data_IF_538805165262
#
_entry.id   IF_538805165262
#
_cell.length_a   1.000
_cell.length_b   1.000
_cell.length_c   1.000
_cell.angle_alpha   90.00
_cell.angle_beta   90.00
_cell.angle_gamma   90.00
#
_symmetry.space_group_name_H-M   'P 1'
#
loop_
_entity.id
_entity.type
_entity.pdbx_description
1 polymer ?
#
# COMPACT_ATOMS: atom_id res chain seq x y z
N UNK A 1 -22.32 3.09 -21.04
CA UNK A 1 -22.94 3.50 -19.42
C UNK A 1 -21.40 3.01 -18.54
N UNK A 2 -20.46 4.17 -18.61
CA UNK A 2 -19.35 3.71 -17.82
C UNK A 2 -19.49 4.65 -16.40
N UNK A 3 -19.84 3.79 -15.11
CA UNK A 3 -20.37 3.96 -13.87
C UNK A 3 -18.88 4.55 -13.06
N UNK A 4 -18.96 6.19 -12.86
CA UNK A 4 -17.34 6.83 -12.00
C UNK A 4 -17.43 6.02 -10.86
N UNK A 5 -16.86 4.81 -10.78
CA UNK A 5 -16.57 4.37 -8.82
C UNK A 5 -15.57 5.29 -8.22
N UNK A 6 -16.15 6.09 -7.44
CA UNK A 6 -15.55 6.90 -6.47
C UNK A 6 -14.32 6.12 -6.01
N UNK A 7 -13.32 6.54 -5.95
CA UNK A 7 -11.93 5.65 -4.85
C UNK A 7 -12.52 5.75 -3.60
N UNK A 8 -12.61 4.60 -3.24
CA UNK A 8 -12.93 3.88 -1.93
C UNK A 8 -11.70 4.16 -1.12
N UNK A 9 -11.69 4.38 0.15
CA UNK A 9 -10.17 3.99 0.77
C UNK A 9 -10.55 2.66 1.87
N UNK A 10 -9.69 1.92 1.15
CA UNK A 10 -8.95 0.55 1.49
C UNK A 10 -8.50 0.27 3.28
N UNK A 11 -7.68 1.19 3.59
CA UNK A 11 -6.68 1.20 4.77
C UNK A 11 -6.12 2.41 4.80
N UNK A 12 -5.32 2.63 6.15
CA UNK A 12 -4.71 3.85 6.25
C UNK A 12 -2.79 3.13 6.45
N UNK A 13 -1.91 4.23 5.91
CA UNK A 13 -0.94 4.26 6.14
C UNK A 13 -0.85 4.57 7.69
N UNK A 14 0.16 3.62 8.58
CA UNK A 14 0.64 4.44 10.40
C UNK A 14 2.18 4.93 10.21
N UNK A 15 2.96 4.22 9.34
CA UNK A 15 4.46 4.50 9.63
C UNK A 15 4.89 4.54 8.29
N UNK A 16 6.55 5.16 7.93
CA UNK A 16 6.70 4.93 6.73
C UNK A 16 8.14 5.35 6.87
N UNK A 17 9.59 5.07 5.95
CA UNK A 17 10.44 5.11 5.83
C UNK A 17 10.94 4.84 4.50
N UNK A 18 12.40 5.77 4.16
CA UNK A 18 13.07 5.04 3.24
C UNK A 18 13.31 4.38 3.61
N UNK A 19 14.07 3.20 2.67
CA UNK A 19 14.85 1.98 2.42
C UNK A 19 16.40 2.32 1.94
N UNK A 20 17.21 1.81 1.78
CA UNK A 20 18.69 1.95 1.28
C UNK A 20 19.07 3.49 0.32
N UNK A 21 19.66 3.90 0.56
CA UNK A 21 19.74 4.87 -0.27
C UNK A 21 18.66 5.93 -0.84
N UNK A 22 17.69 5.68 -0.38
CA UNK A 22 16.14 6.62 -0.25
C UNK A 22 15.74 6.00 -2.09
N UNK A 23 16.25 4.91 -2.54
CA UNK A 23 15.24 4.59 -3.91
C UNK A 23 14.49 3.56 -3.36
N UNK A 24 14.15 2.84 -1.80
CA UNK A 24 13.59 2.22 -1.22
C UNK A 24 12.76 2.58 -0.54
N UNK A 25 11.38 2.69 -0.54
CA UNK A 25 10.29 2.97 0.22
C UNK A 25 9.50 2.07 0.98
N UNK A 26 9.24 2.03 2.14
CA UNK A 26 8.29 0.89 2.76
C UNK A 26 7.72 1.52 4.08
N UNK A 27 6.27 1.04 3.83
CA UNK A 27 5.49 1.76 5.00
C UNK A 27 4.67 0.90 5.74
N UNK A 28 4.02 0.85 6.75
CA UNK A 28 3.26 -0.38 7.77
C UNK A 28 1.80 0.50 7.75
N UNK A 29 0.82 -0.32 7.37
CA UNK A 29 -0.75 0.03 7.81
C UNK A 29 -1.44 -0.78 8.01
N UNK A 30 -2.76 -0.13 8.04
CA UNK A 30 -4.06 -1.59 8.36
C UNK A 30 -4.75 -1.17 7.04
N UNK A 31 -4.91 -2.27 6.31
CA UNK A 31 -5.75 -2.45 5.01
C UNK A 31 -7.09 -3.48 5.66
N UNK A 32 -8.07 -2.97 4.94
CA UNK A 32 -9.39 -4.53 5.22
C UNK A 32 -9.18 -5.21 4.37
N UNK A 33 -9.15 -6.09 4.86
CA UNK A 33 -8.87 -7.69 4.62
C UNK A 33 -9.29 -8.15 3.16
N UNK A 34 -10.74 -7.92 2.71
CA UNK A 34 -11.33 -7.84 1.29
C UNK A 34 -10.67 -7.09 0.11
N UNK A 35 -10.13 -5.69 0.39
CA UNK A 35 -9.68 -4.63 -0.48
C UNK A 35 -8.35 -4.88 -0.86
N UNK A 36 -7.68 -5.71 -0.84
CA UNK A 36 -6.15 -6.03 -1.16
C UNK A 36 -5.41 -7.17 -0.31
N UNK A 37 -5.09 -8.04 -0.69
CA UNK A 37 -4.13 -9.13 -0.68
C UNK A 37 -2.62 -9.00 -0.46
N UNK A 38 -1.83 -9.81 -0.55
CA UNK A 38 -0.28 -9.51 -0.56
C UNK A 38 -0.21 -10.11 -2.35
N UNK A 39 0.51 -9.35 -2.86
CA UNK A 39 0.69 -8.82 -4.52
C UNK A 39 0.01 -7.83 -5.30
N UNK A 40 -1.03 -7.63 -4.10
CA UNK A 40 -2.20 -6.50 -4.85
C UNK A 40 -1.91 -5.10 -4.72
N UNK A 41 -1.53 -4.24 -5.52
CA UNK A 41 -1.25 -2.57 -6.10
C UNK A 41 -2.23 -1.97 -5.44
N UNK A 42 -1.88 -0.98 -4.40
CA UNK A 42 -2.53 -0.18 -3.57
C UNK A 42 -1.98 1.38 -4.09
N UNK A 43 -2.97 2.42 -4.28
CA UNK A 43 -2.50 4.14 -4.26
C UNK A 43 -2.60 4.52 -2.97
N UNK A 44 -1.53 5.01 -2.37
CA UNK A 44 -1.50 5.88 -1.52
C UNK A 44 -1.02 7.04 -2.14
N UNK A 45 -1.94 8.18 -0.69
CA UNK A 45 -1.99 9.83 -1.03
C UNK A 45 -2.20 10.18 -1.95
N UNK A 46 -3.03 9.64 -3.14
CA UNK A 46 -3.76 9.79 -4.40
C UNK A 46 -2.91 9.29 -5.64
N UNK A 47 -1.50 9.03 -5.40
CA UNK A 47 -0.77 9.18 -6.73
C UNK A 47 0.82 8.02 -6.95
N UNK A 48 0.38 7.58 -5.45
CA UNK A 48 2.06 6.61 -5.47
C UNK A 48 1.34 5.35 -5.59
N UNK A 49 1.48 4.74 -6.36
CA UNK A 49 1.63 3.01 -6.22
C UNK A 49 2.51 2.30 -5.28
N UNK A 50 1.87 1.45 -5.24
CA UNK A 50 2.62 0.34 -3.67
C UNK A 50 2.19 -1.05 -3.78
N UNK A 51 3.01 -1.85 -3.46
CA UNK A 51 2.65 -3.58 -3.61
C UNK A 51 2.30 -3.92 -2.06
N UNK A 52 1.15 -4.33 -1.94
CA UNK A 52 1.03 -4.97 -0.31
C UNK A 52 1.68 -6.10 -0.36
N UNK A 53 2.26 -6.28 0.67
CA UNK A 53 3.72 -7.54 0.92
C UNK A 53 3.38 -8.05 2.58
N UNK A 54 3.39 -9.05 2.69
CA UNK A 54 3.67 -9.77 3.92
C UNK A 54 4.72 -9.22 4.95
N UNK A 55 4.56 -9.09 6.16
CA UNK A 55 5.86 -8.56 7.13
C UNK A 55 5.86 -10.22 7.84
N UNK A 56 7.91 -10.24 7.86
CA UNK A 56 8.64 -8.91 7.85
C UNK A 56 8.73 -8.86 6.91
N UNK A 57 8.75 -7.26 5.74
CA UNK A 57 9.20 -7.00 4.72
C UNK A 57 11.00 -7.54 4.89
N UNK A 58 11.63 -7.69 5.50
CA UNK A 58 12.77 -7.94 5.51
C UNK A 58 13.44 -9.53 6.05
N UNK A 59 13.15 -10.60 5.13
CA UNK A 59 13.80 -11.90 6.01
C UNK A 59 15.33 -12.00 6.06
N UNK A 60 15.37 -12.28 7.33
CA UNK A 60 17.19 -12.49 7.57
C UNK A 60 17.86 -13.19 6.33
#
# INVERSE_FOLDING_TARGET
MLKLIKPCSVGKLTSYTGGNKGNEHFGLGYIKKKAASKGDTVVVGGNVSGTVVDVPYLAR
#
